data_IF_223883336148
#
_entry.id   IF_223883336148
#
_cell.length_a   1.000
_cell.length_b   1.000
_cell.length_c   1.000
_cell.angle_alpha   90.00
_cell.angle_beta   90.00
_cell.angle_gamma   90.00
#
_symmetry.space_group_name_H-M   'P 1'
#
loop_
_entity.id
_entity.type
_entity.pdbx_description
1 polymer ?
#
# COMPACT_ATOMS: atom_id res chain seq x y z
N UNK A 1 22.89 -59.70 2.80
CA UNK A 1 23.59 -58.49 2.34
C UNK A 1 22.30 -57.41 2.07
N UNK A 2 21.54 -56.58 2.63
CA UNK A 2 20.36 -55.68 2.44
C UNK A 2 20.74 -54.26 2.73
N UNK A 3 20.87 -53.43 1.12
CA UNK A 3 20.67 -52.13 1.29
C UNK A 3 20.26 -51.07 1.54
N UNK A 4 20.02 -50.18 2.99
CA UNK A 4 19.31 -49.44 3.33
C UNK A 4 19.69 -47.59 2.31
N UNK A 5 18.65 -47.72 1.47
CA UNK A 5 18.34 -46.54 0.44
C UNK A 5 17.87 -45.51 2.02
N UNK A 6 19.05 -44.12 2.47
CA UNK A 6 18.36 -43.05 2.97
C UNK A 6 17.94 -42.69 2.52
N UNK A 7 16.30 -42.17 2.68
CA UNK A 7 15.53 -41.06 2.10
C UNK A 7 15.90 -39.78 2.74
N UNK A 8 16.41 -38.64 2.08
CA UNK A 8 16.80 -37.29 2.36
C UNK A 8 15.61 -36.75 2.30
N UNK A 9 14.97 -35.58 3.10
CA UNK A 9 13.93 -34.99 3.43
C UNK A 9 13.81 -33.56 2.21
N UNK A 10 13.02 -33.78 1.32
CA UNK A 10 12.39 -33.17 0.09
C UNK A 10 12.36 -31.33 -0.01
N UNK A 11 13.06 -31.16 1.86
CA UNK A 11 12.98 -29.64 1.62
C UNK A 11 14.12 -28.82 1.46
N UNK A 12 15.49 -29.59 1.50
CA UNK A 12 16.91 -28.98 1.16
C UNK A 12 17.07 -28.89 -0.13
N UNK A 13 16.01 -29.10 -1.17
CA UNK A 13 16.20 -29.33 -2.52
C UNK A 13 15.81 -28.04 -3.30
N UNK A 14 15.01 -27.11 -2.68
CA UNK A 14 14.62 -25.79 -2.82
C UNK A 14 15.28 -24.70 -2.97
N UNK A 15 16.30 -25.05 -1.75
CA UNK A 15 16.74 -23.75 -1.43
C UNK A 15 18.15 -23.59 -2.22
N UNK A 16 18.72 -25.07 -2.82
CA UNK A 16 19.79 -25.03 -3.76
C UNK A 16 19.46 -24.67 -4.84
N UNK A 17 18.12 -24.98 -5.37
CA UNK A 17 18.11 -24.31 -6.85
C UNK A 17 17.78 -23.00 -7.20
N UNK A 18 17.56 -21.79 -5.77
CA UNK A 18 17.99 -20.57 -5.93
C UNK A 18 19.53 -19.77 -6.07
N UNK A 19 20.25 -20.82 -4.98
CA UNK A 19 21.11 -20.57 -5.55
C UNK A 19 22.78 -20.65 -6.28
N UNK A 20 21.84 -21.82 -7.24
CA UNK A 20 22.64 -21.92 -8.54
C UNK A 20 22.27 -21.30 -9.62
N UNK A 21 20.83 -20.64 -9.54
CA UNK A 21 20.14 -19.32 -10.26
C UNK A 21 21.32 -18.37 -10.01
N UNK A 22 21.49 -17.76 -8.92
CA UNK A 22 22.06 -16.51 -8.62
C UNK A 22 23.64 -16.66 -9.06
N UNK A 23 24.68 -17.89 -9.01
CA UNK A 23 25.93 -18.05 -9.31
C UNK A 23 26.25 -18.03 -11.16
N UNK A 24 24.76 -18.54 -11.98
CA UNK A 24 25.06 -18.21 -12.96
C UNK A 24 24.56 -17.22 -13.72
N UNK A 25 24.08 -16.16 -12.99
CA UNK A 25 24.00 -14.83 -13.53
C UNK A 25 24.54 -14.05 -13.33
N UNK A 26 25.68 -14.11 -12.23
CA UNK A 26 26.82 -13.41 -12.49
C UNK A 26 28.19 -13.49 -13.08
N UNK A 27 27.92 -14.49 -13.65
CA UNK A 27 28.93 -14.95 -15.48
C UNK A 27 28.86 -13.90 -16.73
N UNK A 28 27.67 -13.58 -16.71
CA UNK A 28 27.02 -12.88 -18.11
C UNK A 28 27.06 -11.58 -18.21
N UNK A 29 27.72 -11.13 -17.40
CA UNK A 29 27.73 -9.83 -17.63
C UNK A 29 28.75 -9.43 -18.84
N UNK A 30 28.61 -8.65 -20.15
CA UNK A 30 29.43 -9.04 -21.12
C UNK A 30 30.34 -7.45 -20.97
N UNK A 31 31.43 -7.29 -21.13
CA UNK A 31 32.37 -6.27 -21.05
C UNK A 31 31.83 -4.76 -21.56
N UNK A 32 31.76 -3.76 -21.10
CA UNK A 32 31.56 -2.55 -21.94
C UNK A 32 32.39 -1.95 -22.95
N UNK A 33 31.84 -2.61 -24.34
CA UNK A 33 32.89 -1.69 -25.53
C UNK A 33 32.87 -0.49 -25.53
N UNK A 34 33.43 0.50 -25.68
CA UNK A 34 33.57 1.77 -25.83
C UNK A 34 32.98 2.27 -26.74
N UNK A 35 31.84 2.84 -27.10
CA UNK A 35 31.21 3.38 -28.31
C UNK A 35 32.12 5.08 -28.61
N UNK A 36 32.87 4.83 -29.70
CA UNK A 36 33.98 6.03 -30.17
C UNK A 36 33.05 6.37 -31.40
N UNK A 37 33.17 7.72 -32.05
CA UNK A 37 32.55 8.94 -32.69
C UNK A 37 32.75 8.24 -34.08
N UNK A 38 31.29 8.70 -34.55
CA UNK A 38 31.46 9.51 -36.38
C UNK A 38 31.25 8.41 -37.33
N UNK A 39 30.74 8.20 -38.18
CA UNK A 39 30.65 9.17 -39.27
C UNK A 39 29.27 9.49 -40.01
N UNK A 40 29.44 10.46 -40.97
CA UNK A 40 27.99 10.93 -41.95
C UNK A 40 28.09 10.55 -43.40
N UNK A 41 27.21 10.28 -43.99
CA UNK A 41 27.13 10.01 -45.72
C UNK A 41 25.46 10.45 -45.94
N UNK A 42 25.60 11.63 -46.48
CA UNK A 42 24.62 12.31 -47.57
C UNK A 42 23.78 11.06 -47.98
N UNK A 43 23.01 11.54 -48.88
CA UNK A 43 22.31 10.46 -49.92
C UNK A 43 20.17 10.49 -49.88
N UNK A 44 20.03 11.73 -50.42
CA UNK A 44 19.03 11.94 -51.06
C UNK A 44 17.88 11.34 -51.71
N UNK A 45 16.47 10.61 -51.85
CA UNK A 45 15.54 10.59 -52.86
C UNK A 45 14.16 11.47 -51.61
N UNK A 46 13.60 12.36 -52.81
CA UNK A 46 12.61 13.04 -52.63
C UNK A 46 11.29 12.31 -52.98
N UNK A 47 10.05 12.23 -52.46
CA UNK A 47 8.55 12.36 -53.22
C UNK A 47 7.59 12.17 -51.60
N UNK A 48 6.77 13.45 -52.42
CA UNK A 48 5.72 13.22 -51.79
C UNK A 48 4.78 14.28 -52.72
N UNK A 49 3.54 14.27 -52.24
CA UNK A 49 2.56 14.38 -51.09
C UNK A 49 0.98 13.58 -52.00
N UNK A 50 0.42 12.99 -50.30
CA UNK A 50 -1.44 13.28 -50.81
C UNK A 50 -1.71 12.48 -49.80
N UNK A 51 -2.77 13.32 -48.87
CA UNK A 51 -3.77 12.35 -48.71
C UNK A 51 -4.24 12.64 -47.02
N UNK A 52 -5.08 13.29 -46.26
CA UNK A 52 -5.74 13.01 -44.96
C UNK A 52 -5.04 13.24 -43.58
N UNK A 53 -4.77 14.32 -43.22
CA UNK A 53 -4.96 13.98 -41.62
C UNK A 53 -6.48 14.87 -41.28
N UNK A 54 -6.78 14.03 -40.11
CA UNK A 54 -8.01 14.68 -39.43
C UNK A 54 -7.72 15.51 -38.27
N UNK A 55 -8.37 16.30 -37.85
CA UNK A 55 -8.09 17.26 -36.80
C UNK A 55 -7.80 16.32 -35.53
N UNK A 56 -6.77 16.31 -34.71
CA UNK A 56 -6.64 15.91 -32.94
C UNK A 56 -7.38 16.93 -32.40
N UNK A 57 -8.33 16.38 -31.20
CA UNK A 57 -8.78 17.60 -30.81
C UNK A 57 -7.90 17.89 -29.31
N UNK A 58 -7.68 19.09 -29.02
CA UNK A 58 -6.42 20.24 -28.36
C UNK A 58 -6.90 19.76 -26.78
N UNK A 59 -5.52 18.88 -26.44
CA UNK A 59 -6.01 18.48 -24.86
C UNK A 59 -5.09 19.39 -24.25
N UNK A 60 -5.91 19.68 -23.75
CA UNK A 60 -6.32 21.32 -22.51
C UNK A 60 -5.12 20.49 -21.83
N UNK A 61 -3.65 21.37 -21.19
CA UNK A 61 -3.30 20.68 -20.26
C UNK A 61 -4.17 21.49 -18.85
N UNK A 62 -3.80 20.33 -17.80
CA UNK A 62 -4.69 20.05 -16.41
C UNK A 62 -4.04 21.66 -15.87
N UNK A 63 -4.66 22.34 -14.87
CA UNK A 63 -4.33 23.92 -13.87
C UNK A 63 -3.11 23.18 -13.31
N UNK A 64 -1.97 23.84 -13.18
CA UNK A 64 -1.02 23.90 -12.08
C UNK A 64 -1.43 24.59 -10.85
N UNK A 65 -2.42 23.90 -10.22
CA UNK A 65 -3.02 24.27 -8.97
C UNK A 65 -1.85 24.42 -7.99
N UNK A 66 -1.13 26.15 -7.80
CA UNK A 66 -0.47 26.95 -7.11
C UNK A 66 -1.63 27.09 -5.71
N UNK A 67 -0.88 26.80 -4.94
CA UNK A 67 -0.85 26.79 -3.32
C UNK A 67 -0.98 27.87 -3.29
N UNK A 68 -1.56 29.17 -2.80
CA UNK A 68 -1.38 30.25 -1.73
C UNK A 68 -1.48 30.11 -0.23
N UNK A 69 -0.22 30.34 -0.05
CA UNK A 69 -0.05 30.19 1.79
C UNK A 69 -0.64 31.71 1.59
N UNK A 70 -1.28 31.11 3.72
CA UNK A 70 -0.87 32.51 4.26
C UNK A 70 -2.47 32.96 5.01
N UNK A 71 -2.52 33.05 6.43
CA UNK A 71 -3.10 33.79 7.26
C UNK A 71 -4.61 33.52 7.19
N UNK A 72 -5.65 32.86 8.49
CA UNK A 72 -5.25 34.05 9.65
C UNK A 72 -6.14 33.93 10.65
N UNK A 73 -5.67 33.20 12.11
CA UNK A 73 -6.13 33.72 13.47
C UNK A 73 -7.36 32.72 14.25
N UNK A 74 -6.95 32.31 14.99
CA UNK A 74 -8.25 31.37 15.65
C UNK A 74 -8.57 32.51 16.64
N UNK A 75 -9.77 32.06 17.14
CA UNK A 75 -10.46 32.54 18.31
C UNK A 75 -11.04 32.07 19.64
N UNK A 76 -9.99 32.69 20.88
CA UNK A 76 -10.11 32.68 21.73
C UNK A 76 -11.39 31.64 22.54
N UNK A 77 -11.06 30.69 23.72
CA UNK A 77 -11.83 29.82 24.37
C UNK A 77 -13.09 30.21 25.31
N UNK A 78 -14.33 30.33 25.14
CA UNK A 78 -14.96 30.68 25.98
C UNK A 78 -15.20 29.68 27.63
N UNK A 79 -15.08 30.46 28.24
CA UNK A 79 -15.11 29.19 29.90
C UNK A 79 -16.90 28.63 29.88
N UNK A 80 -16.59 27.63 30.44
CA UNK A 80 -18.26 26.90 30.86
C UNK A 80 -19.40 27.23 31.21
N UNK A 81 -20.35 27.05 31.11
CA UNK A 81 -21.71 27.28 31.47
C UNK A 81 -21.73 25.93 32.25
N UNK A 82 -21.95 26.23 33.82
CA UNK A 82 -22.29 24.95 34.35
C UNK A 82 -24.03 24.51 34.71
N UNK A 83 -24.47 23.82 34.16
CA UNK A 83 -26.15 23.40 34.47
C UNK A 83 -25.85 22.25 35.26
N UNK A 84 -26.90 22.36 36.37
CA UNK A 84 -26.86 21.53 37.67
C UNK A 84 -27.79 20.58 37.26
N UNK A 85 -28.04 19.32 38.21
CA UNK A 85 -28.76 18.42 38.36
C UNK A 85 -30.02 17.40 37.55
N UNK A 86 -29.26 16.58 37.08
CA UNK A 86 -30.09 15.51 36.70
C UNK A 86 -29.69 14.08 37.23
N UNK A 87 -29.68 13.47 38.46
CA UNK A 87 -29.25 12.25 38.93
C UNK A 87 -30.05 11.38 38.25
N UNK A 88 -29.16 9.90 37.51
CA UNK A 88 -29.48 8.92 37.13
C UNK A 88 -28.47 7.85 37.35
N UNK A 89 -28.38 7.26 37.92
CA UNK A 89 -27.81 5.81 39.12
C UNK A 89 -27.85 5.08 37.94
N UNK A 90 -26.80 5.09 37.21
CA UNK A 90 -26.51 3.91 35.74
C UNK A 90 -25.63 2.73 36.59
N UNK A 91 -26.25 1.57 36.91
CA UNK A 91 -25.21 0.50 37.50
C UNK A 91 -24.11 0.02 36.67
N UNK A 92 -22.98 0.76 37.47
CA UNK A 92 -21.68 0.55 37.21
C UNK A 92 -21.43 -1.10 37.23
N UNK A 93 -20.88 -1.80 36.65
CA UNK A 93 -21.39 -3.13 36.63
C UNK A 93 -21.23 -4.16 35.15
N UNK A 94 -20.49 -4.02 33.90
CA UNK A 94 -19.69 -4.09 32.80
C UNK A 94 -17.99 -4.42 33.05
N UNK A 95 -17.49 -4.83 33.79
CA UNK A 95 -16.25 -5.05 33.68
C UNK A 95 -15.30 -5.14 31.92
N UNK A 96 -15.09 -3.75 31.70
CA UNK A 96 -14.34 -3.74 30.22
C UNK A 96 -13.64 -4.94 30.16
N UNK A 97 -13.78 -6.25 29.27
CA UNK A 97 -12.34 -7.12 29.50
C UNK A 97 -11.19 -6.73 29.27
N UNK A 98 -10.33 -7.27 30.13
CA UNK A 98 -8.64 -6.52 30.02
C UNK A 98 -8.42 -6.54 28.96
N UNK A 99 -7.75 -5.71 27.83
CA UNK A 99 -7.16 -5.55 26.86
C UNK A 99 -5.81 -7.25 26.95
N UNK A 100 -5.54 -7.76 27.62
CA UNK A 100 -4.72 -8.49 27.66
C UNK A 100 -4.30 -10.43 27.42
N UNK A 101 -6.28 -10.66 27.29
CA UNK A 101 -6.11 -11.96 26.91
C UNK A 101 -7.21 -12.66 25.51
N UNK A 102 -6.74 -11.37 24.82
CA UNK A 102 -7.00 -11.33 23.16
C UNK A 102 -5.76 -12.25 22.93
N UNK A 103 -6.11 -13.66 22.20
CA UNK A 103 -5.52 -15.06 21.98
C UNK A 103 -5.09 -14.26 20.86
N UNK A 104 -3.69 -14.91 20.65
CA UNK A 104 -2.61 -14.33 19.48
C UNK A 104 -3.10 -14.42 17.75
N UNK A 105 -4.16 -14.01 17.48
CA UNK A 105 -4.49 -13.88 15.82
C UNK A 105 -3.03 -13.64 15.24
N UNK A 106 -2.24 -14.92 15.05
CA UNK A 106 -1.23 -15.01 14.51
C UNK A 106 -0.76 -14.77 13.22
N UNK A 107 -1.19 -12.71 13.16
CA UNK A 107 0.20 -12.49 11.81
C UNK A 107 0.98 -11.70 12.52
N UNK A 108 1.63 -12.77 13.22
CA UNK A 108 2.97 -11.43 14.11
C UNK A 108 3.64 -10.79 13.02
N UNK A 109 4.51 -9.64 13.27
CA UNK A 109 4.98 -8.48 12.52
C UNK A 109 6.07 -9.84 11.78
N UNK A 110 6.78 -9.43 10.65
CA UNK A 110 7.82 -10.26 10.24
C UNK A 110 9.27 -9.74 11.21
N UNK A 111 9.99 -10.74 11.33
CA UNK A 111 11.42 -10.41 12.31
C UNK A 111 11.83 -9.30 11.90
N UNK A 112 12.10 -9.38 10.24
CA UNK A 112 13.10 -8.30 9.76
C UNK A 112 11.52 -7.42 9.48
N UNK A 113 11.80 -6.31 10.20
CA UNK A 113 11.19 -4.63 9.91
C UNK A 113 11.60 -3.93 8.71
N UNK A 114 11.66 -3.99 7.41
CA UNK A 114 12.35 -3.47 6.72
C UNK A 114 10.87 -2.03 6.44
N UNK A 115 10.09 -2.53 6.23
CA UNK A 115 8.69 -1.41 6.09
C UNK A 115 8.75 -0.28 7.23
N UNK A 116 8.90 -0.67 8.37
CA UNK A 116 8.73 0.65 9.46
C UNK A 116 10.01 1.40 9.25
N UNK A 117 11.32 0.68 8.44
CA UNK A 117 12.86 1.39 8.40
C UNK A 117 12.29 2.57 7.22
N UNK A 118 11.54 2.00 6.16
CA UNK A 118 10.93 2.93 5.29
C UNK A 118 9.98 3.97 5.17
N UNK A 119 9.14 3.77 6.35
CA UNK A 119 8.45 4.79 6.82
C UNK A 119 9.24 5.92 7.64
N UNK A 120 9.88 5.61 8.27
CA UNK A 120 10.84 6.40 9.17
C UNK A 120 11.68 7.24 8.46
N UNK A 121 12.22 6.56 7.44
CA UNK A 121 12.85 7.77 6.42
C UNK A 121 12.19 8.37 5.39
N UNK A 122 10.80 7.91 5.40
CA UNK A 122 10.42 8.91 4.40
C UNK A 122 8.96 9.23 4.93
N UNK A 123 9.09 9.76 6.65
CA UNK A 123 8.03 10.28 7.61
C UNK A 123 7.43 11.79 6.83
N UNK A 124 8.06 12.65 6.67
CA UNK A 124 7.98 14.12 5.78
C UNK A 124 6.88 13.81 4.59
N UNK A 125 7.54 12.96 4.10
CA UNK A 125 6.35 12.52 2.69
C UNK A 125 5.49 12.01 3.00
N UNK A 126 5.29 11.14 3.79
CA UNK A 126 3.41 10.55 4.25
C UNK A 126 3.11 11.45 4.85
N UNK A 127 3.50 12.76 5.98
CA UNK A 127 2.96 13.53 6.40
C UNK A 127 2.37 14.34 5.37
N UNK A 128 3.44 14.94 4.99
CA UNK A 128 2.97 15.91 3.97
C UNK A 128 1.56 15.47 2.67
N UNK A 129 1.85 14.12 2.19
CA UNK A 129 0.59 13.03 1.36
C UNK A 129 -0.63 13.02 1.91
N UNK A 130 -0.47 12.77 3.13
CA UNK A 130 -1.76 12.37 4.13
C UNK A 130 -2.63 13.69 3.77
N UNK A 131 -4.29 13.08 3.90
CA UNK A 131 -5.07 13.75 4.35
C UNK A 131 -6.45 13.32 4.85
N UNK A 132 -7.29 13.91 5.41
CA UNK A 132 -8.59 13.47 5.77
C UNK A 132 -9.31 12.53 5.64
N UNK A 133 -8.95 11.77 4.33
CA UNK A 133 -9.00 10.85 3.12
C UNK A 133 -8.35 9.61 3.35
N UNK A 134 -7.44 10.09 3.36
CA UNK A 134 -6.13 9.40 3.79
C UNK A 134 -5.16 9.50 4.82
N UNK A 135 -5.70 8.91 6.19
CA UNK A 135 -5.13 9.38 7.20
C UNK A 135 -3.34 8.90 7.28
N UNK A 136 -2.62 9.65 7.96
CA UNK A 136 -1.19 9.37 8.27
C UNK A 136 -1.03 7.32 8.10
N UNK A 137 -1.84 7.28 9.42
CA UNK A 137 -1.18 5.98 10.10
C UNK A 137 -1.89 5.04 9.16
N UNK A 138 -2.61 4.98 8.37
CA UNK A 138 -3.13 4.59 6.98
C UNK A 138 -2.02 4.39 5.94
N UNK A 139 -1.47 5.22 5.64
CA UNK A 139 -1.09 5.41 4.45
C UNK A 139 0.67 4.76 4.74
N UNK A 140 1.48 5.21 6.15
CA UNK A 140 2.53 4.96 6.66
C UNK A 140 2.15 3.29 6.57
N UNK A 141 1.02 2.48 7.41
CA UNK A 141 1.18 1.15 7.51
C UNK A 141 0.73 0.80 6.16
N UNK A 142 0.19 1.35 5.30
CA UNK A 142 0.11 0.75 3.67
C UNK A 142 1.88 0.50 3.46
N UNK A 143 2.47 1.42 3.48
CA UNK A 143 3.97 1.40 2.82
C UNK A 143 4.69 0.59 3.49
N UNK A 144 4.34 -0.11 5.15
CA UNK A 144 5.14 -0.74 5.84
C UNK A 144 4.54 -1.97 5.40
N UNK A 145 3.41 -2.37 5.30
CA UNK A 145 3.03 -3.81 4.86
C UNK A 145 3.59 -4.15 3.15
N UNK A 146 3.64 -3.09 2.19
CA UNK A 146 4.33 -3.08 0.88
C UNK A 146 5.72 -3.78 1.09
N UNK A 147 6.53 -2.72 1.87
CA UNK A 147 8.13 -3.09 2.06
C UNK A 147 8.49 -4.11 2.94
N UNK A 148 7.40 -4.91 3.31
CA UNK A 148 8.04 -6.19 3.99
C UNK A 148 7.39 -7.79 3.32
N UNK A 149 7.33 -7.68 1.75
CA UNK A 149 7.50 -9.17 0.85
C UNK A 149 8.45 -9.44 0.71
N UNK A 150 8.57 -10.80 1.27
CA UNK A 150 9.35 -11.73 1.12
C UNK A 150 10.28 -11.95 -0.32
N UNK A 151 10.15 -11.03 -1.03
CA UNK A 151 10.54 -10.92 -2.72
C UNK A 151 11.36 -9.71 -2.62
N UNK A 152 11.61 -8.89 -1.72
CA UNK A 152 12.86 -8.24 -1.30
C UNK A 152 13.59 -8.22 0.11
N UNK A 153 14.29 -9.34 -0.01
CA UNK A 153 15.37 -10.15 1.08
C UNK A 153 16.52 -8.86 0.84
N UNK A 154 16.78 -7.97 1.96
CA UNK A 154 17.03 -7.47 2.49
C UNK A 154 17.50 -5.62 1.91
N UNK A 155 16.36 -5.36 1.34
CA UNK A 155 15.45 -3.81 1.11
C UNK A 155 15.92 -3.94 -0.38
N UNK A 156 16.68 -4.36 -0.92
CA UNK A 156 17.34 -3.77 -2.12
C UNK A 156 16.07 -3.99 -3.06
N UNK A 157 16.26 -3.35 -3.98
CA UNK A 157 14.89 -3.58 -5.29
C UNK A 157 15.84 -4.05 -6.13
N UNK A 158 17.10 -4.06 -6.12
CA UNK A 158 17.66 -5.09 -7.24
C UNK A 158 16.86 -6.12 -7.79
N UNK A 159 16.10 -7.07 -7.86
CA UNK A 159 15.46 -7.77 -8.33
C UNK A 159 14.69 -7.39 -9.41
N UNK A 160 13.49 -6.28 -8.42
CA UNK A 160 12.59 -5.39 -9.20
C UNK A 160 13.42 -5.07 -10.65
N UNK A 161 14.37 -4.30 -10.34
CA UNK A 161 15.41 -3.25 -11.50
C UNK A 161 15.49 -4.39 -12.65
N UNK A 162 16.39 -5.23 -12.07
CA UNK A 162 16.15 -6.84 -13.11
C UNK A 162 15.33 -7.11 -13.82
N UNK A 163 13.67 -7.09 -12.92
CA UNK A 163 12.72 -7.35 -13.73
C UNK A 163 12.97 -6.62 -15.00
N UNK A 164 12.70 -5.61 -14.37
CA UNK A 164 12.57 -4.19 -15.61
C UNK A 164 13.53 -3.82 -16.65
N UNK A 165 14.35 -4.24 -16.33
CA UNK A 165 15.68 -3.90 -17.36
C UNK A 165 15.40 -4.87 -18.62
N UNK A 166 15.60 -6.31 -17.97
CA UNK A 166 15.30 -7.48 -19.08
C UNK A 166 13.49 -8.18 -19.61
N UNK A 167 12.71 -7.02 -18.83
CA UNK A 167 11.58 -7.52 -19.13
C UNK A 167 10.86 -8.73 -19.24
N UNK A 168 11.56 -9.28 -17.87
CA UNK A 168 11.15 -10.91 -17.57
C UNK A 168 9.84 -10.00 -16.48
N UNK A 169 8.54 -10.99 -17.10
CA UNK A 169 7.65 -10.99 -16.05
C UNK A 169 6.72 -9.60 -16.45
N UNK A 170 5.58 -9.95 -16.44
CA UNK A 170 4.05 -8.99 -16.84
C UNK A 170 3.85 -7.61 -15.68
N UNK A 171 4.38 -6.62 -16.66
CA UNK A 171 3.97 -5.59 -15.31
C UNK A 171 4.20 -6.05 -13.54
N UNK A 172 5.59 -5.73 -13.20
CA UNK A 172 5.54 -6.26 -11.97
C UNK A 172 5.20 -4.98 -10.86
N UNK A 173 5.27 -4.97 -9.60
CA UNK A 173 4.70 -4.19 -8.70
C UNK A 173 6.51 -3.84 -8.33
N UNK A 174 6.74 -2.09 -7.98
CA UNK A 174 7.82 -1.80 -8.15
C UNK A 174 7.75 -0.91 -6.74
N UNK A 175 9.08 -0.64 -6.22
CA UNK A 175 9.39 0.29 -5.26
C UNK A 175 8.47 0.61 -3.78
N UNK A 176 8.69 1.29 -3.04
CA UNK A 176 8.28 0.96 -2.02
C UNK A 176 7.01 0.97 -1.77
N UNK A 177 6.38 1.93 -2.27
CA UNK A 177 4.24 1.47 -2.57
C UNK A 177 3.92 0.19 -3.50
N UNK A 178 4.96 -0.49 -4.04
CA UNK A 178 4.63 -1.76 -4.79
C UNK A 178 4.07 -1.71 -6.05
N UNK A 179 3.36 -0.35 -6.62
CA UNK A 179 3.03 -0.23 -7.29
C UNK A 179 3.29 -0.76 -8.96
N UNK A 180 2.27 -0.95 -9.42
CA UNK A 180 2.78 -1.85 -10.57
C UNK A 180 2.35 -0.73 -11.81
N UNK A 181 3.12 -0.42 -12.98
CA UNK A 181 2.75 0.18 -14.21
C UNK A 181 1.85 0.61 -14.81
N UNK A 182 1.27 -0.23 -15.40
CA UNK A 182 -0.64 -0.56 -15.13
C UNK A 182 -1.17 0.31 -14.49
N UNK A 183 -1.26 0.09 -13.16
CA UNK A 183 -1.96 0.80 -11.88
C UNK A 183 -1.71 2.02 -11.75
N UNK A 184 0.26 2.37 -12.27
CA UNK A 184 0.57 4.18 -11.84
C UNK A 184 -0.57 4.45 -12.86
N UNK A 185 -0.03 4.18 -13.95
CA UNK A 185 -1.04 4.70 -15.17
C UNK A 185 -2.42 5.31 -14.90
N UNK A 186 -3.13 4.13 -13.82
CA UNK A 186 -4.48 4.54 -13.77
C UNK A 186 -4.89 5.87 -12.40
N UNK A 187 -3.70 5.75 -11.88
CA UNK A 187 -3.89 7.46 -10.79
C UNK A 187 -3.10 8.37 -11.36
N UNK A 188 -2.86 8.57 -13.08
CA UNK A 188 -2.12 9.83 -13.36
C UNK A 188 -0.92 9.59 -14.01
N UNK A 189 -0.06 8.73 -13.57
CA UNK A 189 1.16 9.19 -13.32
C UNK A 189 1.54 8.74 -14.95
N UNK A 190 2.51 9.54 -15.60
CA UNK A 190 2.39 10.10 -16.63
C UNK A 190 4.27 9.69 -17.07
N UNK A 191 5.07 9.48 -16.20
CA UNK A 191 6.42 9.19 -16.19
C UNK A 191 6.78 7.11 -16.58
N UNK A 192 8.21 6.88 -16.13
CA UNK A 192 8.61 6.01 -16.69
C UNK A 192 8.34 5.18 -15.64
N UNK A 193 8.90 4.04 -15.97
CA UNK A 193 8.81 2.79 -15.01
C UNK A 193 9.87 3.00 -13.62
N UNK A 194 10.97 3.65 -14.20
CA UNK A 194 12.09 3.77 -13.45
C UNK A 194 11.95 5.35 -12.33
N UNK A 195 11.06 6.24 -12.54
CA UNK A 195 10.50 7.05 -11.49
C UNK A 195 9.50 6.35 -10.19
N UNK A 196 8.99 5.08 -10.49
CA UNK A 196 8.58 4.81 -9.63
C UNK A 196 9.19 4.26 -8.63
N UNK A 197 10.31 3.77 -8.73
CA UNK A 197 11.51 3.58 -7.61
C UNK A 197 11.80 4.87 -6.84
N UNK A 198 11.25 6.16 -7.05
CA UNK A 198 11.84 7.31 -6.58
C UNK A 198 10.49 7.16 -5.41
N UNK A 199 10.77 7.21 -3.96
CA UNK A 199 10.41 7.10 -2.77
C UNK A 199 8.78 8.02 -2.50
N UNK A 200 9.49 9.49 -3.00
CA UNK A 200 8.26 10.66 -3.64
C UNK A 200 6.88 10.23 -4.22
N UNK A 201 7.52 9.85 -5.79
CA UNK A 201 6.52 9.27 -6.40
C UNK A 201 5.77 7.71 -6.06
N UNK A 202 5.84 6.87 -5.46
CA UNK A 202 5.62 5.69 -5.07
C UNK A 202 4.85 5.82 -3.96
N UNK A 203 4.95 6.61 -3.23
CA UNK A 203 4.14 7.29 -1.82
C UNK A 203 2.77 8.04 -2.47
N UNK A 204 3.40 9.10 -3.46
CA UNK A 204 2.04 9.56 -3.65
C UNK A 204 1.29 8.56 -4.51
N UNK A 205 1.69 7.74 -5.59
CA UNK A 205 0.68 6.77 -6.00
C UNK A 205 0.54 5.83 -4.77
N UNK A 206 0.60 5.23 -3.95
CA UNK A 206 0.00 4.71 -2.94
C UNK A 206 -1.12 5.74 -2.08
N UNK A 207 -0.79 6.82 -2.27
CA UNK A 207 -1.94 7.73 -1.60
C UNK A 207 -3.31 7.71 -2.22
N UNK A 208 -2.80 8.59 -3.72
CA UNK A 208 -4.05 8.08 -4.99
C UNK A 208 -4.49 6.96 -4.64
N UNK A 209 -3.99 5.47 -4.61
CA UNK A 209 -4.75 4.76 -4.32
C UNK A 209 -5.39 4.65 -3.61
N UNK A 210 -5.30 5.03 -2.52
CA UNK A 210 -5.90 5.06 -1.10
C UNK A 210 -6.79 6.01 -0.94
N UNK A 211 -6.70 7.02 -1.60
CA UNK A 211 -7.90 8.06 -2.06
C UNK A 211 -8.78 7.56 -2.49
N UNK A 212 -8.66 7.09 -3.89
CA UNK A 212 -9.41 6.45 -4.94
C UNK A 212 -9.96 5.15 -4.12
N UNK A 213 -9.78 4.18 -3.30
CA UNK A 213 -10.60 3.46 -2.38
C UNK A 213 -11.33 3.58 -1.85
N UNK A 214 -11.27 5.30 -0.71
CA UNK A 214 -11.79 5.59 -0.01
C UNK A 214 -12.94 6.57 -0.74
N UNK A 215 -12.71 7.21 -1.93
CA UNK A 215 -13.72 7.23 -2.94
C UNK A 215 -14.98 6.54 -3.23
N UNK A 216 -14.52 5.32 -2.96
CA UNK A 216 -15.79 4.34 -3.57
C UNK A 216 -16.15 3.85 -2.13
N UNK A 217 -15.83 3.86 -1.18
CA UNK A 217 -16.09 3.34 0.10
C UNK A 217 -17.17 4.69 0.97
N UNK A 218 -16.79 6.10 0.35
CA UNK A 218 -17.67 7.28 0.81
C UNK A 218 -19.34 6.48 0.25
N UNK A 219 -18.94 6.19 -0.97
CA UNK A 219 -20.45 5.91 -1.48
C UNK A 219 -21.33 4.98 -1.25
N UNK A 220 -20.62 4.03 0.19
CA UNK A 220 -21.43 3.02 1.60
C UNK A 220 -22.16 3.94 2.12
N UNK A 221 -21.60 5.78 2.50
CA UNK A 221 -22.25 5.92 3.48
C UNK A 221 -22.04 4.92 5.29
N UNK A 222 -20.77 4.53 5.80
CA UNK A 222 -20.42 4.08 6.32
C UNK A 222 -19.93 4.63 7.44
N UNK A 223 -19.92 4.45 9.18
CA UNK A 223 -19.88 4.70 10.09
C UNK A 223 -17.97 4.87 9.70
N UNK A 224 -17.51 5.80 10.27
CA UNK A 224 -15.82 6.36 10.13
C UNK A 224 -15.06 5.00 10.74
N UNK A 225 -15.54 3.94 11.23
CA UNK A 225 -14.50 2.43 11.71
C UNK A 225 -14.51 1.95 10.44
N UNK A 226 -15.95 1.57 10.13
CA UNK A 226 -15.87 0.90 8.98
C UNK A 226 -15.44 1.04 7.65
N UNK A 227 -15.93 2.78 7.53
CA UNK A 227 -14.67 3.33 6.30
C UNK A 227 -13.37 2.49 6.28
N UNK A 228 -12.91 3.02 7.38
CA UNK A 228 -11.35 3.08 7.74
C UNK A 228 -11.02 1.56 7.70
N UNK A 229 -11.89 0.26 8.13
CA UNK A 229 -11.77 -0.98 7.58
C UNK A 229 -11.63 -1.27 5.97
N UNK A 230 -12.58 -0.74 5.21
CA UNK A 230 -12.49 -1.08 4.07
C UNK A 230 -11.64 -0.66 3.50
N UNK A 231 -10.80 0.86 3.81
CA UNK A 231 -9.96 1.38 3.08
C UNK A 231 -8.57 0.24 3.53
N UNK A 232 -8.76 0.44 4.58
CA UNK A 232 -7.03 -0.80 4.96
C UNK A 232 -7.46 -1.93 4.25
N UNK A 233 -8.25 -2.05 4.09
CA UNK A 233 -8.27 -3.62 2.99
C UNK A 233 -8.20 -3.66 1.84
N UNK A 234 -8.56 -2.16 1.44
CA UNK A 234 -8.31 -1.57 0.17
C UNK A 234 -7.33 -1.49 -0.68
N UNK A 235 -6.44 -1.11 0.49
CA UNK A 235 -4.88 -1.63 0.39
C UNK A 235 -3.90 -2.56 -0.78
N UNK A 236 -4.46 -3.63 -0.37
CA UNK A 236 -4.27 -4.62 -1.23
C UNK A 236 -5.52 -4.97 -2.12
N UNK A 237 -6.48 -4.60 -2.65
CA UNK A 237 -7.50 -4.99 -3.17
C UNK A 237 -7.76 -3.73 -4.04
N UNK A 238 -7.24 -2.50 -4.09
CA UNK A 238 -7.34 -1.26 -4.51
C UNK A 238 -9.51 -1.03 -4.21
N UNK A 239 -9.93 -0.34 -5.16
CA UNK A 239 -11.04 -0.09 -5.45
C UNK A 239 -12.51 -1.04 -5.66
N UNK A 240 -12.08 -2.50 -6.55
CA UNK A 240 -12.26 -3.27 -5.79
C UNK A 240 -12.94 -4.32 -4.84
N UNK A 241 -12.68 -3.54 -3.74
CA UNK A 241 -13.59 -3.59 -2.23
C UNK A 241 -14.77 -3.60 -2.13
N UNK A 242 -15.00 -2.48 -3.25
CA UNK A 242 -16.43 -1.74 -3.36
C UNK A 242 -17.05 -2.07 -4.99
N UNK A 243 -16.43 -1.66 -6.09
CA UNK A 243 -16.93 -1.40 -6.99
C UNK A 243 -17.11 -2.83 -7.77
N UNK A 244 -16.02 -3.38 -8.71
CA UNK A 244 -16.30 -4.26 -9.55
C UNK A 244 -16.69 -5.61 -9.37
N UNK A 245 -16.45 -6.39 -8.25
CA UNK A 245 -16.88 -7.39 -7.74
C UNK A 245 -18.09 -7.39 -6.70
N UNK A 246 -18.37 -6.43 -6.34
CA UNK A 246 -19.30 -5.81 -5.23
C UNK A 246 -18.70 -7.06 -4.12
N UNK A 247 -17.30 -7.30 -3.96
CA UNK A 247 -17.12 -7.77 -2.56
C UNK A 247 -17.43 -7.74 -1.73
N UNK A 248 -17.81 -6.41 -0.72
CA UNK A 248 -18.09 -6.24 0.47
C UNK A 248 -19.77 -6.15 0.48
N UNK A 249 -20.18 -6.08 -0.53
CA UNK A 249 -21.85 -5.91 -1.13
C UNK A 249 -22.45 -7.29 -0.69
N UNK A 250 -21.62 -8.21 -1.40
CA UNK A 250 -22.24 -9.51 -1.23
C UNK A 250 -22.63 -9.84 0.25
N UNK A 251 -22.11 -9.04 1.21
CA UNK A 251 -22.04 -9.94 2.55
C UNK A 251 -22.91 -8.37 3.49
N UNK A 252 -22.64 -7.39 2.56
CA UNK A 252 -23.92 -6.33 3.22
C UNK A 252 -23.59 -5.64 4.88
N UNK A 253 -22.68 -6.73 5.47
CA UNK A 253 -21.74 -6.03 6.47
C UNK A 253 -20.58 -6.07 7.02
N UNK A 254 -20.07 -5.28 7.70
CA UNK A 254 -18.27 -5.66 7.64
C UNK A 254 -18.29 -6.98 8.58
N UNK A 255 -19.26 -7.01 9.49
CA UNK A 255 -19.02 -8.58 10.15
C UNK A 255 -19.22 -9.89 9.28
N UNK A 256 -20.02 -9.63 8.39
CA UNK A 256 -20.39 -10.58 7.18
C UNK A 256 -18.98 -10.76 6.47
N UNK A 257 -18.74 -9.77 5.97
CA UNK A 257 -17.66 -9.81 5.07
C UNK A 257 -16.30 -10.43 5.97
N UNK A 258 -15.93 -9.78 6.75
CA UNK A 258 -14.61 -10.22 7.67
C UNK A 258 -15.06 -11.68 7.61
N UNK A 259 -15.98 -12.13 8.23
CA UNK A 259 -16.45 -13.36 8.36
C UNK A 259 -16.28 -14.88 7.51
N UNK A 260 -16.83 -14.31 5.98
CA UNK A 260 -16.77 -14.89 5.01
C UNK A 260 -15.71 -14.77 4.00
N UNK A 261 -14.69 -13.74 4.42
CA UNK A 261 -13.51 -13.40 3.32
C UNK A 261 -12.31 -13.50 3.86
N UNK A 262 -12.24 -14.61 3.84
CA UNK A 262 -10.36 -15.26 4.01
C UNK A 262 -9.23 -14.00 4.26
N UNK A 263 -9.31 -13.80 2.68
CA UNK A 263 -8.40 -12.53 2.57
C UNK A 263 -8.33 -11.18 2.55
N UNK A 264 -9.67 -11.15 2.82
CA UNK A 264 -9.76 -9.20 3.41
C UNK A 264 -9.59 -9.05 5.04
N UNK A 265 -9.75 -10.24 5.81
CA UNK A 265 -9.89 -10.70 6.63
C UNK A 265 -7.89 -10.55 7.49
N UNK A 266 -7.26 -11.06 6.58
CA UNK A 266 -6.08 -11.35 6.69
C UNK A 266 -5.25 -9.97 6.62
N UNK A 267 -6.05 -9.30 4.92
CA UNK A 267 -5.13 -8.06 4.77
C UNK A 267 -5.80 -7.10 6.29
N UNK A 268 -6.56 -6.82 6.87
CA UNK A 268 -7.22 -5.63 7.79
C UNK A 268 -6.57 -6.42 9.23
N UNK A 269 -6.00 -7.93 9.61
CA UNK A 269 -5.12 -7.95 10.33
C UNK A 269 -3.64 -7.69 9.80
N UNK A 270 -3.09 -7.77 9.05
CA UNK A 270 -1.81 -7.33 8.87
C UNK A 270 -1.59 -6.34 8.20
N UNK A 271 -2.84 -5.14 8.51
CA UNK A 271 -2.98 -3.73 8.38
C UNK A 271 -2.99 -3.20 9.80
N UNK A 272 -3.68 -3.88 10.61
CA UNK A 272 -3.72 -3.42 11.96
C UNK A 272 -2.40 -3.83 12.77
N UNK A 273 -1.90 -4.79 12.76
CA UNK A 273 -0.77 -5.11 13.47
C UNK A 273 0.65 -4.11 13.09
N UNK A 274 0.60 -3.44 11.90
CA UNK A 274 1.04 -2.35 11.30
C UNK A 274 1.13 -0.72 12.08
N UNK A 275 -0.14 -0.64 12.12
CA UNK A 275 -0.42 0.41 12.52
C UNK A 275 -0.91 0.50 14.07
N UNK A 276 -0.91 -0.57 15.17
CA UNK A 276 -0.32 -0.51 16.43
C UNK A 276 1.04 -0.74 16.47
N UNK A 277 1.94 -1.04 15.49
CA UNK A 277 3.09 -1.19 15.87
C UNK A 277 3.54 0.50 15.49
N UNK A 278 3.13 0.95 14.96
CA UNK A 278 3.07 2.53 14.30
C UNK A 278 3.03 3.46 14.92
N UNK A 279 2.12 3.04 15.84
CA UNK A 279 1.47 4.20 16.73
C UNK A 279 2.29 4.04 18.17
N UNK A 280 2.30 2.76 18.45
CA UNK A 280 3.75 2.46 19.89
C UNK A 280 4.68 2.70 19.37
N UNK A 281 5.18 2.33 18.70
CA UNK A 281 6.84 2.78 18.61
C UNK A 281 7.34 4.17 17.71
N UNK A 282 6.60 4.54 16.62
CA UNK A 282 7.06 6.09 16.07
C UNK A 282 6.06 6.84 16.46
N UNK A 283 4.53 7.00 16.94
CA UNK A 283 3.90 8.03 17.45
C UNK A 283 3.07 8.30 16.43
N UNK A 284 2.73 7.43 15.63
CA UNK A 284 1.28 7.99 14.76
C UNK A 284 0.26 7.65 14.98
N UNK A 285 -0.79 8.79 15.05
CA UNK A 285 -2.12 8.75 15.56
C UNK A 285 -3.20 8.26 14.89
N UNK A 286 -3.88 7.80 15.25
CA UNK A 286 -5.87 7.14 14.72
C UNK A 286 -6.12 8.02 14.57
N UNK A 287 -7.03 8.39 13.15
CA UNK A 287 -8.12 9.51 12.70
C UNK A 287 -9.14 9.87 13.75
N UNK A 288 -9.66 10.43 14.43
CA UNK A 288 -10.84 10.64 15.16
C UNK A 288 -11.85 9.83 14.56
N UNK A 289 -12.65 9.25 15.35
CA UNK A 289 -13.75 8.44 15.32
C UNK A 289 -13.35 7.22 15.05
N UNK A 290 -12.43 6.67 14.64
CA UNK A 290 -11.98 5.51 14.55
C UNK A 290 -11.93 4.59 15.77
N UNK A 291 -12.68 3.75 15.98
CA UNK A 291 -12.16 2.54 17.07
C UNK A 291 -11.40 0.97 17.07
N UNK A 292 -10.62 1.19 17.19
CA UNK A 292 -9.38 0.21 17.12
C UNK A 292 -10.12 -1.29 18.07
N UNK A 293 -10.63 -0.77 18.71
CA UNK A 293 -10.99 -1.99 19.84
C UNK A 293 -12.24 -2.59 19.05
N UNK A 294 -13.37 -2.38 18.25
CA UNK A 294 -14.18 -2.58 17.53
C UNK A 294 -13.54 -3.28 16.49
N UNK A 295 -12.52 -2.39 15.91
CA UNK A 295 -11.95 -3.15 14.87
C UNK A 295 -11.39 -4.87 15.02
N UNK A 296 -10.43 -4.58 16.60
CA UNK A 296 -10.22 -6.69 16.79
C UNK A 296 -10.73 -7.06 16.93
N UNK A 297 -12.40 -6.60 18.29
CA UNK A 297 -13.49 -7.92 18.22
C UNK A 297 -14.25 -8.02 16.96
N UNK A 298 -14.05 -7.31 15.68
CA UNK A 298 -14.48 -8.02 14.41
C UNK A 298 -13.51 -8.44 13.84
N UNK A 299 -12.32 -8.82 13.89
CA UNK A 299 -11.20 -9.92 13.56
C UNK A 299 -11.59 -11.03 14.62
N UNK A 300 -11.79 -10.92 15.47
CA UNK A 300 -11.56 -12.04 16.77
C UNK A 300 -13.18 -12.99 16.33
N UNK A 301 -14.13 -12.07 16.09
CA UNK A 301 -15.31 -12.56 15.99
C UNK A 301 -15.65 -13.18 14.50
N UNK A 302 -14.58 -12.75 13.60
CA UNK A 302 -14.71 -13.16 11.93
C UNK A 302 -13.75 -14.57 12.04
N UNK A 303 -13.15 -15.06 13.15
CA UNK A 303 -12.33 -16.26 13.76
C UNK A 303 -13.23 -17.43 13.93
N UNK A 304 -14.30 -16.97 14.80
CA UNK A 304 -15.49 -17.52 15.30
C UNK A 304 -16.41 -18.43 14.39
#
# INVERSE_FOLDING_TARGET
MRRRFLRLPALLLSSLRSAIVFSLLLVMLPDPVAADSGQSLVGSEQLSPSGGQRPVPDASPLPTRQVPGAFSQSPTPQPPVEDEAGGVTVPVGAATPEPAQMVALDASLPAYRQGAAEVRQNRATIETLASDQVPEILLAASIANQGNTYQRPLGVDWGERVQVVFGLGGDPSVGIGQIMPGEAKRYGYAGDVWGLFEDEVSIGLMAAKLQRTESAVDSLHLAPTESFILVAIGNNMGDTVVTNSNRFRQYGTISGFLKNDEEARTQLLKMMNWMEYLQANEGWSFPKGVDTNRIWQLLWDAHE
#
